data_IF_922871732867
#
_entry.id   IF_922871732867
#
_cell.length_a   1.000
_cell.length_b   1.000
_cell.length_c   1.000
_cell.angle_alpha   90.00
_cell.angle_beta   90.00
_cell.angle_gamma   90.00
#
_symmetry.space_group_name_H-M   'P 1'
#
loop_
_entity.id
_entity.type
_entity.pdbx_description
1 polymer ?
#
# COMPACT_ATOMS: atom_id res chain seq x y z
N UNK A 1 -16.92 -6.64 3.09
CA UNK A 1 -15.04 -6.87 4.00
C UNK A 1 -14.32 -6.24 3.18
N UNK A 2 -13.28 -5.23 3.89
CA UNK A 2 -12.26 -4.84 3.20
C UNK A 2 -11.50 -5.80 3.20
N UNK A 3 -10.67 -6.16 1.94
CA UNK A 3 -9.77 -7.15 1.94
C UNK A 3 -8.36 -6.26 2.54
N UNK A 4 -7.84 -7.41 3.69
CA UNK A 4 -6.16 -6.66 4.35
C UNK A 4 -5.25 -6.54 3.35
N UNK A 5 -4.39 -5.59 3.52
CA UNK A 5 -3.48 -4.88 2.39
C UNK A 5 -1.95 -5.45 3.66
N UNK A 6 -1.18 -5.23 2.70
CA UNK A 6 0.42 -6.14 3.35
C UNK A 6 1.56 -4.56 2.56
N UNK A 7 2.35 -4.76 3.35
CA UNK A 7 3.55 -4.13 2.80
C UNK A 7 4.52 -4.84 3.12
N UNK A 8 5.45 -4.98 1.43
CA UNK A 8 6.64 -5.31 1.71
C UNK A 8 7.70 -4.26 1.22
N UNK A 9 9.08 -4.95 1.77
CA UNK A 9 10.40 -3.80 1.59
C UNK A 9 10.85 -5.60 0.76
N UNK A 10 11.47 -4.86 -0.93
CA UNK A 10 12.63 -5.97 -1.07
C UNK A 10 13.17 -4.73 -1.77
N UNK A 11 15.27 -5.90 -1.96
CA UNK A 11 16.27 -5.30 -1.96
C UNK A 11 16.54 -6.01 -3.70
N UNK A 12 16.15 -5.52 -4.33
CA UNK A 12 16.26 -5.68 -5.99
C UNK A 12 17.60 -5.71 -6.58
N UNK A 13 18.25 -4.79 -5.56
CA UNK A 13 19.75 -4.16 -5.97
C UNK A 13 20.17 -4.27 -4.61
N UNK A 14 21.82 -4.34 -4.19
CA UNK A 14 22.24 -4.02 -2.92
C UNK A 14 22.59 -2.06 -2.61
N UNK A 15 22.13 -2.16 -1.77
CA UNK A 15 21.75 -0.80 -1.41
C UNK A 15 20.45 -0.18 -1.70
N UNK A 16 19.32 -0.56 -2.76
CA UNK A 16 18.03 -0.15 -3.47
C UNK A 16 16.96 -0.58 -3.10
N UNK A 17 16.03 -0.39 -2.26
CA UNK A 17 15.02 -0.93 -1.09
C UNK A 17 13.79 -0.63 -2.16
N UNK A 18 13.31 -0.92 -2.37
CA UNK A 18 11.57 -1.24 -3.17
C UNK A 18 10.04 -1.51 -2.54
N UNK A 19 9.33 -0.71 -2.00
CA UNK A 19 8.25 -0.71 -1.32
C UNK A 19 7.09 -1.42 -1.85
N UNK A 20 6.61 -2.11 -1.47
CA UNK A 20 5.22 -2.62 -2.56
C UNK A 20 3.79 -2.35 -1.63
N UNK A 21 2.92 -1.87 -1.89
CA UNK A 21 1.34 -2.53 -1.23
C UNK A 21 0.65 -3.56 -1.99
N UNK A 22 0.32 -4.53 -1.05
CA UNK A 22 -0.40 -5.70 -1.64
C UNK A 22 -2.04 -5.77 -1.03
N UNK A 23 -2.71 -6.05 -1.99
CA UNK A 23 -4.32 -6.38 -1.25
C UNK A 23 -4.19 -7.76 -1.20
N UNK A 24 -4.56 -8.65 -0.21
CA UNK A 24 -4.06 -9.66 0.23
C UNK A 24 -5.81 -10.37 0.86
N UNK A 25 -5.77 -11.70 0.52
CA UNK A 25 -7.12 -11.96 0.96
C UNK A 25 -6.93 -12.56 2.67
N UNK A 26 -8.34 -13.21 3.28
CA UNK A 26 -8.01 -13.35 4.31
C UNK A 26 -6.87 -14.17 4.67
N UNK A 27 -6.18 -15.21 4.34
CA UNK A 27 -5.22 -15.61 4.58
C UNK A 27 -3.56 -15.07 4.57
N UNK A 28 -4.06 -13.78 3.89
CA UNK A 28 -2.49 -12.95 4.12
C UNK A 28 -2.15 -13.82 2.42
N UNK A 29 -2.71 -14.25 1.07
CA UNK A 29 -1.93 -14.34 -0.07
C UNK A 29 -2.43 -12.68 -0.85
N UNK A 30 -0.92 -12.43 -1.73
CA UNK A 30 -1.16 -11.59 -2.33
C UNK A 30 -1.92 -12.08 -3.39
N UNK A 31 -3.33 -10.68 -3.99
CA UNK A 31 -4.36 -10.76 -4.83
C UNK A 31 -4.27 -9.82 -5.67
N UNK A 32 -3.59 -8.99 -5.65
CA UNK A 32 -3.17 -7.80 -6.55
C UNK A 32 -1.80 -6.93 -5.65
N UNK A 33 -1.32 -5.80 -6.70
CA UNK A 33 -0.55 -4.68 -6.43
C UNK A 33 -1.47 -3.68 -6.34
N UNK A 34 -1.56 -2.82 -5.19
CA UNK A 34 -2.81 -1.69 -4.90
C UNK A 34 -1.35 -0.41 -5.47
N UNK A 35 -0.24 -0.51 -5.24
CA UNK A 35 0.80 0.94 -4.87
C UNK A 35 2.04 0.28 -5.06
N UNK A 36 3.06 0.91 -5.34
CA UNK A 36 4.50 0.38 -5.74
C UNK A 36 5.43 1.84 -5.69
N UNK A 37 6.86 1.44 -4.75
CA UNK A 37 8.07 2.61 -4.94
C UNK A 37 8.05 2.92 -6.57
N UNK A 38 8.32 3.86 -7.40
CA UNK A 38 8.44 3.96 -8.68
C UNK A 38 10.17 4.22 -8.72
N UNK A 39 10.96 4.47 -7.53
CA UNK A 39 12.43 4.00 -7.60
C UNK A 39 12.71 3.46 -5.99
N UNK A 40 13.77 2.86 -5.95
CA UNK A 40 14.71 2.49 -5.14
C UNK A 40 14.42 3.49 -3.87
N UNK A 41 14.80 3.34 -2.67
CA UNK A 41 15.74 4.31 -1.71
C UNK A 41 16.64 3.74 -1.43
N UNK A 42 17.63 4.14 -1.00
CA UNK A 42 19.25 4.07 -0.40
C UNK A 42 19.01 3.21 1.26
N UNK A 43 18.23 3.34 2.06
CA UNK A 43 17.75 2.39 2.78
C UNK A 43 16.68 1.64 2.84
N UNK A 44 16.48 0.78 3.87
CA UNK A 44 15.62 -0.03 4.40
C UNK A 44 14.26 0.91 4.94
N UNK A 45 14.99 1.67 5.67
CA UNK A 45 14.20 3.12 6.96
C UNK A 45 13.05 3.78 6.21
N UNK A 46 14.18 4.06 5.01
CA UNK A 46 13.21 5.40 3.65
C UNK A 46 12.43 4.70 3.16
N UNK A 47 13.04 3.29 2.74
CA UNK A 47 11.94 2.62 1.73
C UNK A 47 10.58 1.97 3.25
N UNK A 48 10.60 1.89 3.91
CA UNK A 48 9.88 1.08 4.96
C UNK A 48 8.85 2.54 5.42
N UNK A 49 9.78 3.63 5.91
CA UNK A 49 8.35 4.80 6.10
C UNK A 49 7.76 5.38 5.32
N UNK A 50 8.35 5.29 4.17
CA UNK A 50 7.34 5.65 2.71
C UNK A 50 6.62 4.86 2.40
N UNK A 51 6.49 3.65 2.55
CA UNK A 51 5.62 3.02 2.20
C UNK A 51 4.43 2.40 3.61
N UNK A 52 4.60 2.77 4.56
CA UNK A 52 4.01 3.08 5.62
C UNK A 52 2.73 4.12 5.63
N UNK A 53 3.99 4.96 5.24
CA UNK A 53 2.60 6.49 5.07
C UNK A 53 1.44 6.92 3.63
N UNK A 54 2.35 5.60 2.71
CA UNK A 54 1.25 5.00 1.56
C UNK A 54 0.20 4.18 2.44
N UNK A 55 0.50 3.30 3.08
CA UNK A 55 -0.70 2.75 3.54
C UNK A 55 -1.57 2.97 4.25
N UNK A 56 -0.75 3.82 5.15
CA UNK A 56 -2.27 4.71 6.58
C UNK A 56 -2.88 5.72 5.48
N UNK A 57 -2.29 6.06 4.43
CA UNK A 57 -3.59 6.93 3.61
C UNK A 57 -4.31 6.37 2.80
N UNK A 58 -4.34 4.64 2.40
CA UNK A 58 -5.03 3.85 1.70
C UNK A 58 -5.99 3.54 3.09
N UNK A 59 -5.48 3.03 4.16
CA UNK A 59 -6.21 3.00 5.26
C UNK A 59 -7.37 3.64 5.25
N UNK A 60 -7.16 4.66 5.45
CA UNK A 60 -7.82 5.96 5.85
C UNK A 60 -8.97 6.31 4.37
N UNK A 61 -8.44 6.29 2.88
CA UNK A 61 -9.43 6.56 2.12
C UNK A 61 -10.05 5.54 1.88
N UNK A 62 -9.61 4.11 2.13
CA UNK A 62 -11.12 2.97 2.27
C UNK A 62 -11.57 2.73 3.65
N UNK A 63 -11.41 3.75 4.17
CA UNK A 63 -12.60 4.09 6.28
C UNK A 63 -13.90 5.26 5.57
N UNK A 64 -12.84 6.10 4.62
CA UNK A 64 -14.13 7.12 4.42
C UNK A 64 -15.42 6.32 3.90
N UNK A 65 -16.48 6.92 4.41
CA UNK A 65 -17.77 6.67 3.61
C UNK A 65 -18.03 6.90 2.32
N UNK A 66 -18.02 6.15 1.36
CA UNK A 66 -18.51 6.72 0.02
C UNK A 66 -19.60 8.06 -0.03
N UNK A 67 -19.07 9.43 0.25
CA UNK A 67 -19.88 10.27 0.00
C UNK A 67 -20.95 9.97 -1.03
N UNK A 68 -22.04 10.26 -0.74
CA UNK A 68 -22.81 9.59 -1.71
C UNK A 68 -23.07 10.36 -2.62
N UNK A 69 -22.64 9.66 -3.42
CA UNK A 69 -23.83 9.97 -5.20
C UNK A 69 -25.06 10.23 -4.93
N UNK A 70 -25.67 10.98 -4.26
CA UNK A 70 -26.65 11.27 -4.80
C UNK A 70 -27.54 12.70 -4.42
N UNK A 71 -27.08 13.56 -5.96
CA UNK A 71 -27.71 14.41 -6.14
C UNK A 71 -28.40 13.91 -7.28
N UNK A 72 -29.89 13.69 -6.96
CA UNK A 72 -31.17 14.71 -6.74
C UNK A 72 -30.68 15.96 -7.38
N UNK A 73 -30.96 16.50 -8.55
CA UNK A 73 -32.52 16.57 -9.37
C UNK A 73 -32.57 16.15 -10.23
#
# INVERSE_FOLDING_TARGET
>A
MKNPIKLTIDEPAPGSFVWTLLETDTEGAPRKVLKSAEYGADTYEAALAAGTRVMDAELRRSAAPARRRSMAS
#
